data_IF_827206765868
#
_entry.id   IF_827206765868
#
_cell.length_a   1.000
_cell.length_b   1.000
_cell.length_c   1.000
_cell.angle_alpha   90.00
_cell.angle_beta   90.00
_cell.angle_gamma   90.00
#
_symmetry.space_group_name_H-M   'P 1'
#
loop_
_entity.id
_entity.type
_entity.pdbx_description
1 polymer ?
#
# COMPACT_ATOMS: atom_id res chain seq x y z
N UNK A 1 -24.73 -40.26 28.07
CA UNK A 1 -25.59 -39.97 28.95
C UNK A 1 -26.44 -39.45 27.59
N UNK A 2 -28.17 -39.97 27.83
CA UNK A 2 -28.74 -39.26 26.86
C UNK A 2 -28.97 -38.34 26.40
N UNK A 3 -29.26 -37.97 25.34
CA UNK A 3 -29.82 -36.29 24.68
C UNK A 3 -31.45 -36.12 25.37
N UNK A 4 -31.99 -35.93 25.76
CA UNK A 4 -32.95 -35.00 26.41
C UNK A 4 -33.73 -33.96 25.30
N UNK A 5 -34.92 -34.51 24.14
CA UNK A 5 -35.81 -33.98 23.92
C UNK A 5 -35.90 -32.67 23.74
N UNK A 6 -34.93 -31.57 24.22
CA UNK A 6 -35.50 -30.09 23.63
C UNK A 6 -35.09 -29.76 22.34
N UNK A 7 -36.04 -29.85 21.55
CA UNK A 7 -35.69 -28.79 20.40
C UNK A 7 -34.99 -27.58 20.54
N UNK A 8 -33.83 -27.82 20.60
CA UNK A 8 -33.22 -26.47 20.91
C UNK A 8 -33.50 -25.86 18.87
N UNK A 9 -33.84 -24.71 19.26
CA UNK A 9 -33.81 -23.97 17.72
C UNK A 9 -32.73 -23.49 17.75
N UNK A 10 -31.91 -24.37 17.01
CA UNK A 10 -30.14 -23.97 16.59
C UNK A 10 -30.64 -22.75 15.52
N UNK A 11 -30.45 -22.15 15.86
CA UNK A 11 -30.50 -19.91 14.89
C UNK A 11 -29.20 -20.89 14.31
N UNK A 12 -29.07 -20.87 12.86
CA UNK A 12 -27.94 -20.54 11.80
C UNK A 12 -26.73 -20.01 12.62
N UNK A 13 -25.08 -20.04 12.05
CA UNK A 13 -23.82 -20.00 12.93
C UNK A 13 -24.31 -18.29 11.87
N UNK A 14 -23.68 -17.62 13.24
CA UNK A 14 -23.00 -15.89 12.71
C UNK A 14 -21.71 -15.89 12.12
N UNK A 15 -21.30 -15.30 10.84
CA UNK A 15 -19.81 -15.55 10.74
C UNK A 15 -19.32 -14.06 10.77
N UNK A 16 -17.86 -14.07 11.12
CA UNK A 16 -17.27 -13.46 11.18
C UNK A 16 -16.89 -13.26 9.92
N UNK A 17 -15.89 -11.78 9.60
CA UNK A 17 -15.34 -11.84 7.98
C UNK A 17 -14.63 -12.86 8.05
N UNK A 18 -14.14 -13.64 6.79
CA UNK A 18 -13.27 -15.35 6.39
C UNK A 18 -12.25 -14.91 6.22
N UNK A 19 -11.78 -13.70 5.74
CA UNK A 19 -10.06 -13.15 5.38
C UNK A 19 -9.32 -12.30 6.81
N UNK A 20 -8.28 -12.25 6.68
CA UNK A 20 -7.28 -11.41 7.71
C UNK A 20 -6.29 -11.14 6.81
N UNK A 21 -5.46 -9.65 7.02
CA UNK A 21 -4.34 -9.61 6.74
C UNK A 21 -2.97 -10.66 7.74
N UNK A 22 -2.17 -10.98 6.93
CA UNK A 22 -1.14 -11.62 7.54
C UNK A 22 -0.13 -10.73 8.16
N UNK A 23 0.70 -10.87 9.09
CA UNK A 23 1.80 -10.10 10.01
C UNK A 23 2.76 -9.58 8.85
N UNK A 24 2.91 -9.02 9.25
CA UNK A 24 4.09 -8.22 8.23
C UNK A 24 3.65 -7.39 6.99
N UNK A 25 2.13 -7.78 6.56
CA UNK A 25 1.40 -6.79 5.52
C UNK A 25 0.95 -5.41 6.33
N UNK A 26 1.67 -4.38 5.56
CA UNK A 26 1.50 -2.85 5.64
C UNK A 26 0.38 -2.30 4.85
N UNK A 27 -0.56 -2.86 4.30
CA UNK A 27 -1.44 -2.05 3.52
C UNK A 27 -2.40 -2.13 4.83
N UNK A 28 -3.62 -0.75 4.68
CA UNK A 28 -4.84 -0.33 5.72
C UNK A 28 -6.28 -1.52 5.07
N UNK A 29 -6.26 -2.21 3.82
CA UNK A 29 -6.61 -3.13 3.71
C UNK A 29 -6.75 -4.06 2.56
N UNK A 30 -6.97 -5.42 2.37
CA UNK A 30 -6.37 -6.46 1.47
C UNK A 30 -7.13 -6.84 0.76
N UNK A 31 -8.73 -6.43 0.00
CA UNK A 31 -9.01 -6.99 -0.57
C UNK A 31 -10.51 -6.16 -1.28
N UNK A 32 -10.91 -6.64 -2.39
CA UNK A 32 -12.20 -6.09 -2.80
C UNK A 32 -13.19 -7.37 -2.99
N UNK A 33 -14.58 -6.59 -1.97
CA UNK A 33 -15.46 -7.98 -2.90
C UNK A 33 -16.31 -7.50 -3.72
N UNK A 34 -15.83 -8.55 -5.28
CA UNK A 34 -16.20 -7.99 -6.66
C UNK A 34 -17.48 -8.89 -7.01
N UNK A 35 -17.51 -10.11 -6.91
CA UNK A 35 -18.95 -10.83 -6.53
C UNK A 35 -19.60 -11.23 -5.21
N UNK A 36 -20.85 -11.06 -5.51
CA UNK A 36 -22.16 -11.57 -4.63
C UNK A 36 -22.61 -12.71 -5.41
N UNK A 37 -22.95 -13.28 -4.50
CA UNK A 37 -24.33 -15.25 -4.62
C UNK A 37 -25.34 -13.87 -5.89
N UNK A 38 -25.77 -14.63 -7.36
CA UNK A 38 -26.34 -14.37 -7.91
C UNK A 38 -27.68 -15.22 -7.83
N UNK A 39 -29.03 -14.51 -7.54
CA UNK A 39 -29.88 -14.52 -6.97
C UNK A 39 -31.14 -15.18 -7.95
N UNK A 40 -30.75 -14.34 -9.31
CA UNK A 40 -31.62 -15.25 -10.37
C UNK A 40 -31.30 -16.65 -11.11
N UNK A 41 -31.92 -17.89 -11.14
CA UNK A 41 -31.66 -18.63 -11.26
C UNK A 41 -31.90 -19.17 -12.71
N UNK A 42 -32.34 -18.13 -13.65
CA UNK A 42 -32.24 -18.43 -14.84
C UNK A 42 -30.80 -18.00 -15.65
N UNK A 43 -30.89 -18.15 -16.75
CA UNK A 43 -29.12 -18.00 -17.20
C UNK A 43 -29.56 -18.11 -19.21
N UNK A 44 -28.77 -17.46 -19.48
CA UNK A 44 -27.58 -16.58 -19.10
C UNK A 44 -27.76 -15.22 -19.29
N UNK A 45 -26.64 -14.17 -18.84
CA UNK A 45 -27.29 -13.01 -18.43
C UNK A 45 -27.93 -12.24 -17.89
N UNK A 46 -28.97 -13.27 -16.65
CA UNK A 46 -29.67 -12.63 -15.88
C UNK A 46 -29.07 -12.83 -14.56
N UNK A 47 -28.78 -11.95 -14.41
CA UNK A 47 -27.78 -11.40 -13.32
C UNK A 47 -28.20 -10.57 -11.86
N UNK A 48 -28.53 -10.85 -10.67
CA UNK A 48 -29.50 -10.16 -9.70
C UNK A 48 -28.14 -10.84 -8.07
N UNK A 49 -27.74 -9.16 -7.54
CA UNK A 49 -27.33 -9.25 -6.26
C UNK A 49 -28.31 -9.33 -5.24
N UNK A 50 -27.73 -9.69 -3.40
CA UNK A 50 -28.60 -9.52 -2.26
C UNK A 50 -29.12 -8.30 -2.57
N UNK A 51 -28.72 -7.49 -3.24
CA UNK A 51 -28.93 -5.76 -3.00
C UNK A 51 -30.13 -5.51 -4.34
N UNK A 52 -30.21 -6.39 -4.96
CA UNK A 52 -30.75 -5.75 -6.28
C UNK A 52 -30.02 -5.38 -7.61
N UNK A 53 -28.26 -5.22 -7.18
CA UNK A 53 -27.37 -4.97 -8.01
C UNK A 53 -27.27 -6.27 -9.52
N UNK A 54 -25.76 -5.86 -9.71
CA UNK A 54 -25.72 -6.41 -11.07
C UNK A 54 -24.12 -7.00 -10.77
N UNK A 55 -23.77 -6.89 -9.38
CA UNK A 55 -22.14 -7.34 -8.74
C UNK A 55 -22.17 -8.98 -8.31
N UNK A 56 -22.67 -9.76 -9.57
CA UNK A 56 -22.49 -11.33 -9.85
C UNK A 56 -21.89 -11.52 -11.27
N UNK A 57 -22.04 -12.56 -11.40
CA UNK A 57 -22.13 -13.15 -13.22
C UNK A 57 -22.82 -14.84 -12.72
N UNK A 58 -23.19 -15.22 -13.88
CA UNK A 58 -23.55 -16.62 -14.55
C UNK A 58 -22.59 -16.76 -16.11
N UNK A 59 -23.13 -17.84 -16.64
CA UNK A 59 -22.27 -18.35 -17.85
C UNK A 59 -23.30 -19.09 -18.35
N UNK A 60 -23.14 -19.16 -19.84
CA UNK A 60 -23.83 -20.03 -20.92
C UNK A 60 -24.06 -21.42 -20.75
N UNK A 61 -22.82 -21.68 -19.80
CA UNK A 61 -23.24 -23.13 -19.18
C UNK A 61 -24.14 -23.79 -18.26
N UNK A 62 -24.65 -22.63 -17.90
CA UNK A 62 -25.20 -22.33 -16.71
C UNK A 62 -25.00 -23.10 -15.02
N UNK A 63 -23.87 -22.33 -15.24
CA UNK A 63 -23.02 -21.81 -13.55
C UNK A 63 -23.75 -20.53 -13.25
N UNK A 64 -24.66 -20.53 -12.23
CA UNK A 64 -24.74 -19.20 -11.50
C UNK A 64 -23.51 -18.86 -10.35
N UNK A 65 -23.42 -18.05 -10.22
CA UNK A 65 -22.41 -17.89 -9.00
C UNK A 65 -22.72 -18.45 -7.56
N UNK A 66 -21.95 -18.94 -6.91
CA UNK A 66 -22.94 -19.41 -5.73
C UNK A 66 -22.24 -18.85 -4.52
N UNK A 67 -21.73 -18.16 -4.40
CA UNK A 67 -20.53 -17.53 -3.62
C UNK A 67 -20.39 -16.29 -3.51
N UNK A 68 -19.61 -15.65 -2.36
CA UNK A 68 -18.81 -14.32 -2.28
C UNK A 68 -17.42 -14.27 -2.34
N UNK A 69 -17.13 -13.46 -3.81
CA UNK A 69 -15.55 -13.76 -4.00
C UNK A 69 -15.04 -12.34 -3.51
N UNK A 70 -13.99 -12.47 -2.26
CA UNK A 70 -13.17 -11.42 -1.96
C UNK A 70 -11.64 -11.39 -2.90
N UNK A 71 -11.26 -10.60 -3.49
CA UNK A 71 -10.44 -10.69 -4.65
C UNK A 71 -9.17 -10.06 -3.60
N UNK A 72 -8.26 -10.08 -3.97
CA UNK A 72 -7.00 -9.66 -3.33
C UNK A 72 -6.40 -8.51 -3.51
N UNK A 73 -6.12 -7.54 -3.48
CA UNK A 73 -6.05 -6.24 -3.16
C UNK A 73 -5.66 -5.44 -2.36
N UNK A 74 -4.09 -4.90 -2.86
CA UNK A 74 -3.92 -4.07 -4.10
C UNK A 74 -2.93 -5.07 -5.26
N UNK A 75 -2.12 -5.59 -4.55
CA UNK A 75 -0.81 -6.25 -5.22
C UNK A 75 -1.27 -7.84 -5.22
N UNK A 76 -2.02 -8.38 -6.08
CA UNK A 76 -3.23 -10.00 -5.69
C UNK A 76 -1.43 -10.91 -5.77
N UNK A 77 -0.93 -10.94 -7.09
CA UNK A 77 0.38 -11.64 -6.97
C UNK A 77 1.13 -11.56 -5.68
N UNK A 78 1.61 -10.29 -5.87
CA UNK A 78 2.71 -10.45 -5.03
C UNK A 78 1.82 -10.48 -3.28
N UNK A 79 1.13 -10.65 -3.08
CA UNK A 79 0.32 -11.32 -2.05
C UNK A 79 0.34 -12.54 -1.61
N UNK A 80 -0.06 -13.36 -3.04
CA UNK A 80 -0.25 -14.40 -2.63
C UNK A 80 1.35 -15.15 -2.50
N UNK A 81 2.19 -14.88 -3.32
CA UNK A 81 3.96 -15.00 -2.92
C UNK A 81 4.18 -14.75 -1.67
N UNK A 82 3.95 -13.60 -1.15
CA UNK A 82 3.99 -13.21 0.69
C UNK A 82 3.27 -13.69 1.79
N UNK A 83 2.32 -15.04 1.53
CA UNK A 83 1.23 -15.14 2.08
C UNK A 83 0.50 -14.08 2.93
N UNK A 84 0.04 -12.97 1.94
CA UNK A 84 -0.12 -11.76 2.54
C UNK A 84 -2.13 -11.43 3.17
N UNK A 85 -2.50 -12.63 2.52
CA UNK A 85 -3.80 -12.69 3.08
C UNK A 85 -4.26 -14.33 3.50
N UNK A 86 -4.54 -14.40 4.91
CA UNK A 86 -5.21 -15.93 5.91
C UNK A 86 -6.61 -15.74 5.60
N UNK A 87 -6.65 -16.82 4.87
CA UNK A 87 -8.06 -17.49 5.19
C UNK A 87 -8.33 -18.04 6.86
N UNK A 88 -9.31 -17.39 7.57
CA UNK A 88 -10.30 -18.34 8.45
C UNK A 88 -11.08 -18.75 8.77
N UNK A 89 -11.50 -19.52 9.69
CA UNK A 89 -12.92 -20.16 10.03
C UNK A 89 -13.96 -18.87 10.62
N UNK A 90 -14.84 -18.56 9.62
CA UNK A 90 -15.84 -17.47 9.71
C UNK A 90 -16.52 -17.86 11.15
N UNK A 91 -16.92 -19.00 11.48
CA UNK A 91 -17.06 -19.78 12.74
C UNK A 91 -16.77 -21.03 12.69
N UNK A 92 -16.92 -21.50 14.90
CA UNK A 92 -16.54 -22.62 14.75
C UNK A 92 -17.35 -23.63 13.60
N UNK A 93 -16.78 -24.97 14.01
CA UNK A 93 -17.07 -26.21 13.18
C UNK A 93 -16.49 -27.05 13.11
N UNK A 94 -16.72 -28.31 12.97
CA UNK A 94 -15.61 -29.40 11.92
C UNK A 94 -15.39 -29.74 10.96
N UNK A 95 -14.05 -29.91 10.44
CA UNK A 95 -13.85 -29.72 9.20
C UNK A 95 -14.02 -31.29 8.64
N UNK A 96 -14.79 -31.24 7.33
CA UNK A 96 -15.32 -31.94 6.55
C UNK A 96 -14.53 -33.09 5.58
N UNK A 97 -14.35 -31.85 4.87
CA UNK A 97 -13.38 -31.93 3.95
C UNK A 97 -12.33 -30.89 3.68
N UNK A 98 -11.06 -31.06 3.40
CA UNK A 98 -9.85 -30.51 2.63
C UNK A 98 -9.17 -30.72 1.66
N UNK A 99 -8.60 -30.54 0.74
CA UNK A 99 -7.61 -30.47 -0.01
C UNK A 99 -6.70 -29.33 -0.77
N UNK A 100 -5.50 -29.40 -0.88
CA UNK A 100 -4.70 -28.65 -0.86
C UNK A 100 -3.16 -28.79 -1.74
N UNK A 101 -3.61 -29.56 -2.87
CA UNK A 101 -2.07 -30.31 -3.49
C UNK A 101 -2.27 -30.11 -4.86
N UNK A 102 -3.37 -28.78 -5.37
CA UNK A 102 -3.63 -28.57 -6.64
C UNK A 102 -3.15 -27.14 -7.25
N UNK A 103 -2.60 -26.88 -8.54
CA UNK A 103 -2.09 -25.78 -8.99
C UNK A 103 -3.13 -24.29 -8.25
N UNK A 104 -2.15 -23.36 -7.68
CA UNK A 104 -2.98 -22.28 -7.66
C UNK A 104 -2.48 -20.91 -8.43
N UNK A 105 -2.07 -20.99 -9.18
CA UNK A 105 -1.62 -19.75 -10.49
C UNK A 105 -2.03 -20.36 -11.68
N UNK A 106 -4.03 -20.13 -11.16
CA UNK A 106 -4.79 -19.77 -12.66
C UNK A 106 -5.13 -18.61 -12.96
N UNK A 107 -5.84 -18.07 -13.89
CA UNK A 107 -5.71 -17.20 -14.93
C UNK A 107 -6.94 -17.43 -15.78
N UNK A 108 -7.59 -18.52 -15.46
CA UNK A 108 -8.65 -18.76 -16.33
C UNK A 108 -9.36 -19.64 -16.12
N UNK A 109 -11.15 -18.96 -16.59
CA UNK A 109 -11.92 -19.98 -16.31
C UNK A 109 -11.60 -21.42 -16.49
N UNK A 110 -12.53 -22.76 -16.13
CA UNK A 110 -11.79 -23.79 -15.97
C UNK A 110 -12.29 -25.01 -15.16
N UNK A 111 -12.35 -26.38 -15.56
CA UNK A 111 -12.11 -27.31 -14.50
C UNK A 111 -11.31 -27.86 -14.12
N UNK A 112 -10.80 -27.40 -13.42
CA UNK A 112 -9.38 -27.76 -12.88
C UNK A 112 -10.23 -27.52 -11.15
N UNK A 113 -9.82 -28.90 -10.71
CA UNK A 113 -10.00 -29.05 -8.78
C UNK A 113 -9.39 -27.53 -8.13
N UNK A 114 -10.04 -26.84 -7.32
CA UNK A 114 -9.36 -25.89 -6.64
C UNK A 114 -9.10 -27.22 -5.27
N UNK A 115 -8.55 -25.71 -4.26
CA UNK A 115 -7.46 -26.05 -3.15
C UNK A 115 -8.60 -25.38 -1.96
N UNK A 116 -9.61 -26.29 -1.35
CA UNK A 116 -10.16 -25.78 -0.49
C UNK A 116 -10.38 -26.67 0.96
N UNK A 117 -11.14 -25.81 2.10
CA UNK A 117 -11.57 -26.35 3.77
C UNK A 117 -12.89 -26.54 3.69
N UNK A 118 -13.55 -27.13 3.77
CA UNK A 118 -15.25 -27.45 4.04
C UNK A 118 -15.43 -27.56 5.53
N UNK A 119 -16.01 -26.90 6.09
CA UNK A 119 -16.14 -26.67 8.07
C UNK A 119 -17.78 -26.81 7.64
N UNK A 120 -18.47 -27.76 8.41
CA UNK A 120 -19.89 -27.90 8.97
C UNK A 120 -19.96 -27.58 10.27
N UNK A 121 -21.26 -26.74 10.54
CA UNK A 121 -21.21 -26.14 11.75
C UNK A 121 -22.15 -26.71 12.45
N UNK A 122 -22.40 -26.33 13.70
CA UNK A 122 -23.45 -27.07 14.88
C UNK A 122 -25.17 -27.24 14.52
N UNK A 123 -25.66 -26.47 13.25
CA UNK A 123 -26.95 -26.47 12.68
C UNK A 123 -26.94 -27.83 11.46
N UNK A 124 -25.43 -28.21 10.65
CA UNK A 124 -25.01 -28.50 9.84
C UNK A 124 -24.76 -28.37 8.63
N UNK A 125 -25.38 -26.77 8.53
CA UNK A 125 -25.13 -25.76 7.57
C UNK A 125 -22.98 -26.13 7.04
N UNK A 126 -22.84 -26.19 6.14
CA UNK A 126 -21.49 -25.88 5.64
C UNK A 126 -20.80 -25.01 5.01
N UNK A 127 -19.66 -24.47 5.29
CA UNK A 127 -19.45 -23.22 5.04
C UNK A 127 -17.96 -23.33 4.25
N UNK A 128 -17.69 -23.06 2.41
CA UNK A 128 -16.97 -23.62 1.98
C UNK A 128 -16.03 -22.41 1.57
N UNK A 129 -14.34 -22.96 1.49
CA UNK A 129 -13.25 -21.86 1.69
C UNK A 129 -12.35 -22.28 0.35
N UNK A 130 -12.59 -21.25 -0.50
CA UNK A 130 -11.80 -21.87 -1.89
C UNK A 130 -10.70 -21.35 -2.61
N UNK A 131 -10.48 -21.46 -3.56
CA UNK A 131 -9.26 -21.09 -4.61
C UNK A 131 -7.60 -20.95 -3.39
N UNK A 132 -7.49 -22.02 -2.29
CA UNK A 132 -6.65 -21.63 -1.55
C UNK A 132 -5.02 -22.04 -2.43
N UNK A 133 -3.58 -21.26 -1.80
CA UNK A 133 -2.61 -21.64 -1.90
C UNK A 133 -2.03 -22.92 -1.83
N UNK A 134 -1.51 -23.60 -2.65
CA UNK A 134 -1.30 -24.71 -2.43
C UNK A 134 -0.26 -25.25 -1.41
N UNK A 135 -0.39 -26.22 -0.50
CA UNK A 135 0.47 -26.28 0.59
C UNK A 135 0.12 -25.21 1.58
N UNK A 136 -0.81 -24.63 1.62
CA UNK A 136 -0.97 -23.85 2.82
C UNK A 136 -2.07 -24.01 3.76
N UNK A 137 -3.09 -24.78 3.51
CA UNK A 137 -4.12 -25.16 4.17
C UNK A 137 -3.88 -25.56 5.72
N UNK A 138 -4.46 -25.24 6.72
CA UNK A 138 -4.44 -25.60 8.25
C UNK A 138 -3.47 -27.18 8.50
N UNK A 139 -2.93 -27.73 9.14
CA UNK A 139 -2.63 -28.36 9.67
C UNK A 139 -3.22 -29.79 10.09
N UNK A 140 -4.65 -28.99 10.86
CA UNK A 140 -5.67 -29.88 11.32
C UNK A 140 -6.39 -31.23 10.00
N UNK A 141 -7.19 -31.85 10.65
CA UNK A 141 -7.44 -33.28 9.68
C UNK A 141 -8.98 -33.05 9.58
N UNK A 142 -9.70 -33.95 8.60
CA UNK A 142 -11.00 -34.21 8.95
C UNK A 142 -11.33 -34.50 9.69
N UNK A 143 -12.19 -33.77 10.20
CA UNK A 143 -12.85 -34.48 11.52
C UNK A 143 -12.44 -33.66 13.05
N UNK A 144 -11.18 -32.63 12.77
CA UNK A 144 -11.24 -31.28 13.53
C UNK A 144 -11.95 -30.61 13.79
N UNK A 145 -12.01 -29.88 15.24
CA UNK A 145 -12.85 -29.13 14.86
C UNK A 145 -11.72 -27.63 15.31
N UNK A 146 -12.70 -26.49 14.45
CA UNK A 146 -12.08 -25.26 14.42
C UNK A 146 -12.94 -24.24 15.52
N UNK A 147 -12.18 -23.53 15.79
CA UNK A 147 -12.64 -22.10 16.32
C UNK A 147 -13.18 -21.04 15.44
N UNK A 148 -14.32 -19.99 15.78
CA UNK A 148 -13.88 -19.10 14.92
C UNK A 148 -12.63 -18.23 14.96
N UNK A 149 -11.68 -17.52 13.82
CA UNK A 149 -10.82 -16.62 13.62
C UNK A 149 -9.59 -17.89 13.29
N UNK A 150 -9.91 -19.22 13.81
CA UNK A 150 -8.86 -19.89 13.85
C UNK A 150 -8.07 -19.96 11.81
N UNK A 151 -6.92 -20.30 11.79
CA UNK A 151 -6.22 -20.35 10.07
C UNK A 151 -6.74 -21.73 9.47
N UNK A 152 -7.35 -21.35 8.47
CA UNK A 152 -7.88 -22.64 7.70
C UNK A 152 -6.31 -22.32 6.07
N UNK A 153 -5.80 -21.22 6.13
CA UNK A 153 -5.01 -21.56 4.82
C UNK A 153 -4.51 -20.06 4.10
N UNK A 154 -4.26 -20.47 3.08
CA UNK A 154 -4.02 -18.69 2.45
C UNK A 154 -4.41 -18.15 1.37
N UNK A 155 -4.99 -17.26 0.88
CA UNK A 155 -5.43 -17.05 -0.39
C UNK A 155 -4.55 -17.54 -1.72
N UNK A 156 -4.95 -18.03 -2.56
CA UNK A 156 -4.36 -18.14 -4.06
C UNK A 156 -5.20 -18.19 -5.30
N UNK A 157 -4.72 -18.98 -6.33
CA UNK A 157 -6.32 -18.75 -7.60
C UNK A 157 -5.70 -19.98 -7.74
N UNK A 158 -6.47 -21.01 -7.07
CA UNK A 158 -6.39 -22.62 -7.71
C UNK A 158 -7.47 -22.65 -8.37
N UNK A 159 -7.57 -23.85 -9.10
CA UNK A 159 -8.81 -24.22 -9.47
C UNK A 159 -9.34 -23.26 -10.76
N UNK A 160 -10.64 -23.32 -10.87
CA UNK A 160 -11.55 -22.23 -11.84
C UNK A 160 -11.02 -20.97 -10.87
N UNK A 161 -10.18 -19.84 -11.51
CA UNK A 161 -10.30 -18.82 -10.99
C UNK A 161 -8.92 -17.99 -11.94
N UNK A 162 -9.53 -16.80 -12.06
CA UNK A 162 -8.89 -16.31 -13.31
C UNK A 162 -7.89 -14.68 -11.96
N UNK A 163 -8.10 -14.62 -10.75
CA UNK A 163 -7.25 -13.78 -10.46
C UNK A 163 -7.53 -14.40 -9.07
N UNK A 164 -6.50 -14.11 -7.80
CA UNK A 164 -5.98 -14.46 -6.28
C UNK A 164 -7.32 -13.76 -5.85
N UNK A 165 -8.45 -14.61 -5.18
CA UNK A 165 -9.43 -14.13 -4.34
C UNK A 165 -9.83 -15.71 -3.35
N UNK A 166 -10.53 -15.17 -2.55
CA UNK A 166 -11.00 -16.26 -1.36
C UNK A 166 -12.67 -16.35 -1.87
N UNK A 167 -12.90 -17.31 -2.87
CA UNK A 167 -14.74 -17.87 -3.02
C UNK A 167 -15.06 -18.42 -2.09
N UNK A 168 -16.37 -17.96 -1.09
CA UNK A 168 -17.14 -18.35 0.23
C UNK A 168 -18.19 -18.70 -0.25
N UNK A 169 -18.52 -19.93 0.22
CA UNK A 169 -19.73 -20.33 -0.30
C UNK A 169 -20.26 -21.16 1.17
N UNK A 170 -21.89 -20.87 1.34
CA UNK A 170 -22.57 -21.59 2.50
C UNK A 170 -24.04 -22.69 1.47
N UNK A 171 -23.56 -23.63 2.18
CA UNK A 171 -25.02 -24.50 2.30
C UNK A 171 -25.62 -25.05 3.15
N UNK A 172 -26.94 -25.06 3.09
CA UNK A 172 -28.21 -25.89 4.24
C UNK A 172 -27.26 -27.17 4.83
N UNK A 173 -26.63 -28.21 4.33
CA UNK A 173 -25.93 -29.37 4.49
C UNK A 173 -24.90 -29.62 4.10
N UNK A 174 -24.18 -30.73 4.19
CA UNK A 174 -23.14 -31.52 3.45
C UNK A 174 -23.16 -32.08 1.97
N UNK A 175 -24.66 -32.43 1.75
CA UNK A 175 -24.85 -32.34 0.64
C UNK A 175 -25.54 -31.01 -0.15
N UNK A 176 -24.92 -30.57 -1.06
CA UNK A 176 -25.07 -29.27 -1.34
C UNK A 176 -26.02 -28.68 -2.29
N UNK A 177 -26.91 -29.29 -2.08
CA UNK A 177 -28.21 -28.88 -2.90
C UNK A 177 -29.20 -27.40 -2.08
N UNK A 178 -28.81 -27.20 -1.39
CA UNK A 178 -29.59 -26.03 -0.69
C UNK A 178 -28.13 -24.98 -0.82
N UNK A 179 -28.45 -23.97 -1.31
CA UNK A 179 -27.92 -22.74 -1.06
C UNK A 179 -28.20 -21.55 -0.51
N UNK A 180 -27.22 -20.99 0.58
CA UNK A 180 -27.57 -19.93 1.07
C UNK A 180 -26.59 -18.95 1.07
N UNK A 181 -27.46 -17.47 0.70
CA UNK A 181 -27.02 -16.73 0.66
C UNK A 181 -26.32 -15.64 1.98
N UNK A 182 -25.12 -15.86 2.29
CA UNK A 182 -24.69 -14.78 3.67
C UNK A 182 -25.44 -13.26 3.84
N UNK A 183 -25.88 -13.41 3.09
CA UNK A 183 -26.28 -11.75 2.61
C UNK A 183 -27.64 -11.41 3.05
N UNK A 184 -27.89 -10.88 3.87
CA UNK A 184 -30.08 -10.24 3.50
C UNK A 184 -29.63 -8.98 3.11
N UNK A 185 -30.45 -8.69 1.78
CA UNK A 185 -31.16 -7.95 1.08
C UNK A 185 -32.37 -8.09 0.30
N UNK A 186 -33.22 -7.04 -0.33
CA UNK A 186 -34.05 -6.91 -0.72
C UNK A 186 -34.54 -8.25 -1.91
N UNK A 187 -33.50 -8.52 -2.82
CA UNK A 187 -33.58 -9.22 -3.35
C UNK A 187 -33.27 -10.35 -3.16
N UNK A 188 -32.58 -11.14 -1.76
CA UNK A 188 -32.19 -12.39 -1.39
C UNK A 188 -33.32 -13.31 -1.38
N UNK A 189 -33.26 -13.74 -1.99
CA UNK A 189 -35.00 -14.54 -2.51
C UNK A 189 -34.69 -16.57 -1.68
N UNK A 190 -33.00 -16.58 -0.97
CA UNK A 190 -32.65 -17.71 -0.80
C UNK A 190 -33.06 -18.06 0.91
N UNK A 191 -32.71 -16.33 1.66
CA UNK A 191 -32.67 -16.70 2.61
C UNK A 191 -33.52 -15.33 3.22
N UNK A 192 -34.26 -14.86 4.41
CA UNK A 192 -34.48 -13.46 4.87
C UNK A 192 -33.51 -12.90 5.78
N UNK A 193 -32.50 -13.61 6.31
CA UNK A 193 -32.06 -13.06 7.41
C UNK A 193 -30.70 -13.06 7.30
N UNK A 194 -29.58 -12.17 7.72
CA UNK A 194 -28.04 -12.06 7.55
C UNK A 194 -27.99 -13.14 8.34
N UNK A 195 -26.73 -13.90 7.55
CA UNK A 195 -26.02 -14.80 8.52
C UNK A 195 -24.35 -14.42 8.83
N UNK A 196 -23.63 -13.22 8.77
CA UNK A 196 -23.07 -12.24 8.95
C UNK A 196 -23.43 -11.63 10.84
N UNK A 197 -22.16 -11.76 11.29
CA UNK A 197 -22.26 -11.33 12.29
C UNK A 197 -22.55 -9.73 12.26
N UNK A 198 -22.05 -8.89 11.39
CA UNK A 198 -21.67 -8.01 11.29
C UNK A 198 -22.04 -7.86 9.54
N UNK A 199 -22.90 -7.52 9.19
CA UNK A 199 -22.99 -7.45 7.80
C UNK A 199 -22.42 -6.35 7.25
N UNK A 200 -21.69 -6.49 6.07
CA UNK A 200 -20.93 -4.84 5.85
C UNK A 200 -22.36 -4.51 4.70
N UNK A 201 -21.73 -3.58 4.18
CA UNK A 201 -22.86 -2.57 3.11
C UNK A 201 -22.36 -3.45 1.35
N UNK A 202 -23.24 -3.37 0.91
CA UNK A 202 -23.08 -3.82 -0.65
C UNK A 202 -21.68 -3.40 -1.63
N UNK A 203 -22.16 -1.78 -0.95
CA UNK A 203 -20.75 -0.69 -1.50
C UNK A 203 -19.88 -0.42 -0.28
N UNK A 204 -19.12 -0.64 -0.16
CA UNK A 204 -18.10 -0.12 1.10
C UNK A 204 -16.96 0.37 0.50
N UNK A 205 -16.54 1.74 -0.31
CA UNK A 205 -15.51 2.47 -0.50
C UNK A 205 -14.44 2.89 0.67
N UNK A 206 -13.54 2.46 0.62
CA UNK A 206 -12.29 2.11 1.58
C UNK A 206 -11.03 2.43 0.64
N UNK A 207 -10.22 2.95 1.31
CA UNK A 207 -8.64 3.17 1.25
C UNK A 207 -8.09 1.84 1.74
N UNK A 208 -7.52 1.34 0.06
CA UNK A 208 -6.70 -0.21 0.65
C UNK A 208 -5.30 -0.22 0.98
N UNK A 209 -4.90 0.98 0.04
CA UNK A 209 -3.23 1.36 0.64
C UNK A 209 -3.02 3.16 0.26
N UNK A 210 -1.75 3.33 1.04
CA UNK A 210 -1.30 5.31 0.57
C UNK A 210 -0.11 4.53 0.79
N UNK A 211 0.63 4.59 -1.03
CA UNK A 211 2.38 3.96 -1.04
C UNK A 211 2.92 5.26 -1.63
N UNK A 212 4.42 5.05 -1.63
CA UNK A 212 4.98 5.75 -2.23
C UNK A 212 5.79 4.98 -3.52
N UNK A 213 6.65 5.40 -4.59
CA UNK A 213 7.22 4.23 -5.56
C UNK A 213 8.29 5.13 -5.95
N UNK A 214 9.35 4.49 -5.96
CA UNK A 214 10.48 4.63 -7.32
C UNK A 214 9.87 4.86 -8.86
N UNK A 215 9.02 3.93 -9.25
CA UNK A 215 8.40 4.02 -10.50
C UNK A 215 6.96 3.44 -10.47
N UNK A 216 6.26 3.94 -11.61
CA UNK A 216 5.13 2.99 -11.58
C UNK A 216 5.37 2.03 -11.74
N UNK A 217 3.92 0.92 -10.56
CA UNK A 217 4.18 -0.14 -10.93
C UNK A 217 3.44 -0.85 -11.67
N UNK A 218 4.06 -2.25 -12.03
CA UNK A 218 3.92 -2.62 -13.31
C UNK A 218 3.12 -4.04 -12.74
N UNK A 219 2.01 -4.00 -13.85
CA UNK A 219 0.68 -5.06 -13.53
C UNK A 219 1.15 -6.21 -14.55
N UNK A 220 1.94 -6.87 -14.57
CA UNK A 220 2.24 -8.20 -15.59
C UNK A 220 1.47 -8.93 -15.90
N UNK A 221 1.65 -9.82 -17.65
CA UNK A 221 0.23 -10.55 -17.17
C UNK A 221 0.32 -11.94 -16.28
N UNK A 222 -0.84 -12.26 -16.01
CA UNK A 222 -1.24 -13.01 -15.18
C UNK A 222 -0.29 -14.71 -15.73
N UNK A 223 0.19 -15.47 -15.04
CA UNK A 223 0.41 -15.37 -13.41
C UNK A 223 1.58 -14.48 -12.87
N UNK A 224 1.79 -13.49 -13.43
CA UNK A 224 3.28 -13.15 -12.92
C UNK A 224 3.33 -12.36 -11.40
N UNK A 225 3.82 -12.04 -10.56
CA UNK A 225 4.06 -10.99 -9.15
C UNK A 225 3.88 -9.64 -9.94
N UNK A 226 3.08 -8.48 -9.60
CA UNK A 226 3.45 -7.19 -9.64
C UNK A 226 4.69 -6.57 -9.54
N UNK A 227 5.20 -5.84 -10.20
CA UNK A 227 6.55 -5.08 -9.86
C UNK A 227 6.02 -3.79 -9.18
N UNK A 228 6.45 -3.30 -8.37
CA UNK A 228 5.53 -2.66 -7.18
C UNK A 228 6.11 -0.92 -7.53
N UNK A 229 7.56 -1.68 -7.10
CA UNK A 229 8.73 -0.46 -7.02
C UNK A 229 8.18 0.43 -5.65
N UNK A 230 7.80 -0.26 -4.56
CA UNK A 230 7.63 0.71 -3.38
C UNK A 230 8.80 0.88 -2.32
N UNK A 231 9.18 1.91 -2.15
CA UNK A 231 10.05 2.37 -1.48
C UNK A 231 9.77 3.79 -0.52
N UNK A 232 10.03 3.50 0.64
CA UNK A 232 10.41 4.59 1.77
C UNK A 232 11.14 5.21 1.95
N UNK A 233 12.62 5.06 1.18
CA UNK A 233 13.65 5.68 1.06
C UNK A 233 14.02 6.59 0.06
N UNK A 234 14.62 7.92 -0.18
CA UNK A 234 14.83 8.70 -1.81
C UNK A 234 15.82 9.46 -1.13
N UNK A 235 16.72 9.81 -2.54
CA UNK A 235 17.50 10.95 -3.01
C UNK A 235 16.45 12.21 -2.87
N UNK A 236 16.98 13.24 -2.88
CA UNK A 236 16.62 15.06 -3.15
C UNK A 236 16.17 14.73 -3.99
N UNK A 237 16.83 14.22 -5.59
CA UNK A 237 16.21 14.45 -6.66
C UNK A 237 15.48 13.02 -7.26
N UNK A 238 15.45 12.14 -6.69
CA UNK A 238 14.58 10.88 -7.54
C UNK A 238 12.92 11.54 -7.87
N UNK A 239 12.68 10.74 -8.96
CA UNK A 239 11.30 11.13 -8.99
C UNK A 239 10.09 10.42 -8.10
N UNK A 240 9.60 10.50 -7.03
CA UNK A 240 9.02 9.80 -5.88
C UNK A 240 7.68 10.18 -6.74
N UNK A 241 6.68 8.43 -7.09
CA UNK A 241 5.69 8.11 -7.20
C UNK A 241 4.74 8.04 -6.32
N UNK A 242 3.60 8.57 -6.11
CA UNK A 242 2.51 8.97 -5.17
C UNK A 242 1.50 7.99 -5.72
N UNK A 243 1.30 6.91 -4.57
CA UNK A 243 -0.15 5.69 -5.08
C UNK A 243 -1.09 5.74 -4.25
N UNK A 244 -2.22 5.78 -4.94
CA UNK A 244 -4.03 5.56 -4.14
C UNK A 244 -4.33 4.23 -4.65
N UNK A 245 -4.55 3.25 -3.56
CA UNK A 245 -5.20 2.58 -3.98
C UNK A 245 -6.54 2.32 -3.22
N UNK A 246 -7.62 1.51 -4.20
CA UNK A 246 -9.50 1.88 -3.80
C UNK A 246 -10.07 0.75 -3.71
N UNK A 247 -11.19 0.22 -2.73
CA UNK A 247 -12.21 -0.27 -3.23
C UNK A 247 -13.25 0.48 -3.33
N UNK A 248 -14.18 -0.02 -4.20
CA UNK A 248 -15.51 0.21 -4.68
C UNK A 248 -15.66 2.04 -4.56
N UNK A 249 -15.11 2.59 -5.56
CA UNK A 249 -14.34 3.63 -5.88
C UNK A 249 -15.94 4.11 -6.48
N UNK A 250 -16.29 5.48 -5.90
CA UNK A 250 -17.68 5.89 -6.39
C UNK A 250 -17.34 7.06 -7.20
N UNK A 251 -17.99 6.51 -8.91
CA UNK A 251 -18.65 8.28 -9.61
C UNK A 251 -18.90 9.40 -8.91
N UNK A 252 -18.38 10.31 -9.32
CA UNK A 252 -18.86 11.68 -8.87
C UNK A 252 -18.32 12.34 -7.29
N UNK A 253 -17.64 11.15 -6.72
CA UNK A 253 -16.48 11.92 -5.30
C UNK A 253 -15.66 12.32 -5.71
N UNK A 254 -14.58 12.67 -4.86
CA UNK A 254 -13.21 13.20 -4.66
C UNK A 254 -12.38 12.56 -3.60
N UNK A 255 -10.50 12.21 -4.03
CA UNK A 255 -9.95 12.12 -2.98
C UNK A 255 -9.08 13.26 -2.68
N UNK A 256 -9.31 13.74 -1.17
CA UNK A 256 -8.31 14.96 -1.41
C UNK A 256 -6.68 14.08 -0.62
N UNK A 257 -5.83 14.90 -1.54
CA UNK A 257 -4.70 14.57 -1.55
C UNK A 257 -3.97 15.41 -1.08
N UNK A 258 -2.52 15.43 -0.22
CA UNK A 258 -1.54 16.04 0.55
C UNK A 258 -0.69 15.45 0.62
N UNK A 259 0.67 16.04 0.17
CA UNK A 259 2.12 16.15 0.68
C UNK A 259 2.95 17.60 1.74
N UNK A 260 2.97 16.62 2.58
CA UNK A 260 3.39 17.33 3.67
C UNK A 260 4.71 17.16 4.24
N UNK A 261 5.59 18.36 4.52
CA UNK A 261 7.25 18.23 4.52
C UNK A 261 7.29 18.24 5.99
N UNK A 262 8.39 17.52 6.47
CA UNK A 262 9.42 17.47 7.70
C UNK A 262 8.28 18.24 8.54
N UNK A 263 8.65 19.49 8.51
CA UNK A 263 8.61 20.65 9.07
C UNK A 263 6.99 20.77 9.40
N UNK A 264 6.16 19.64 9.30
CA UNK A 264 4.26 19.85 9.02
C UNK A 264 3.86 21.03 8.39
N UNK A 265 4.74 21.71 7.70
CA UNK A 265 4.02 22.28 6.16
C UNK A 265 3.53 21.94 4.72
N UNK A 266 2.66 22.39 4.85
CA UNK A 266 2.14 21.37 3.76
C UNK A 266 2.24 22.06 2.09
N UNK A 267 2.81 21.09 0.76
CA UNK A 267 3.45 21.17 -0.01
C UNK A 267 2.29 21.87 -0.81
N UNK A 268 2.02 20.36 -1.08
CA UNK A 268 0.08 20.34 -1.72
C UNK A 268 -0.33 19.92 -0.80
N UNK A 269 -2.10 20.66 -1.36
CA UNK A 269 -3.32 19.84 -0.88
C UNK A 269 -4.03 20.29 -1.98
N UNK A 270 -4.93 19.27 -2.78
CA UNK A 270 -5.75 19.26 -3.39
C UNK A 270 -6.96 18.56 -3.81
N UNK A 271 -8.12 18.21 -4.13
CA UNK A 271 -9.07 17.46 -4.66
C UNK A 271 -9.38 17.09 -6.22
N UNK A 272 -8.99 15.30 -6.32
CA UNK A 272 -8.79 14.59 -7.14
C UNK A 272 -10.81 14.16 -7.57
N UNK A 273 -11.17 14.29 -8.47
CA UNK A 273 -12.75 13.91 -8.57
C UNK A 273 -12.47 12.71 -9.70
N UNK A 274 -13.28 11.67 -9.07
CA UNK A 274 -13.33 10.37 -9.79
C UNK A 274 -14.63 10.38 -10.09
N UNK A 275 -14.54 9.82 -11.97
CA UNK A 275 -15.79 10.17 -12.68
C UNK A 275 -15.97 8.59 -13.49
N UNK A 276 -15.57 7.28 -12.63
CA UNK A 276 -16.26 6.17 -12.77
C UNK A 276 -16.46 5.56 -11.61
N UNK A 277 -16.90 4.61 -11.36
CA UNK A 277 -17.24 3.73 -10.42
C UNK A 277 -16.05 2.07 -10.98
N UNK A 278 -15.45 2.09 -10.02
CA UNK A 278 -14.80 0.84 -10.22
C UNK A 278 -14.69 -0.21 -8.57
N UNK A 279 -14.97 -1.37 -8.95
CA UNK A 279 -14.54 -2.23 -7.49
C UNK A 279 -13.63 -2.54 -6.87
N UNK A 280 -12.04 -2.04 -8.40
CA UNK A 280 -11.04 -2.06 -7.47
C UNK A 280 -10.17 -0.64 -8.70
N UNK A 281 -9.59 -0.06 -7.84
CA UNK A 281 -8.53 0.91 -8.45
C UNK A 281 -7.33 1.72 -7.78
N UNK A 282 -6.51 2.23 -8.75
CA UNK A 282 -5.45 2.90 -8.36
C UNK A 282 -5.22 4.29 -9.15
N UNK A 283 -4.25 5.44 -8.57
CA UNK A 283 -4.07 6.07 -9.11
C UNK A 283 -2.86 7.23 -8.47
N UNK A 284 -2.25 7.43 -9.36
CA UNK A 284 -0.47 7.74 -9.51
C UNK A 284 -0.29 8.91 -9.91
N UNK A 285 0.47 9.95 -8.78
CA UNK A 285 0.67 10.89 -8.99
C UNK A 285 2.18 10.96 -9.14
N UNK A 286 3.60 12.33 -9.71
CA UNK A 286 4.24 12.65 -8.94
C UNK A 286 4.28 14.10 -8.76
N UNK A 287 5.54 14.12 -8.40
CA UNK A 287 6.14 15.65 -8.22
C UNK A 287 7.19 16.31 -8.94
N UNK A 288 6.66 17.09 -9.16
CA UNK A 288 7.84 17.76 -10.80
C UNK A 288 9.01 18.58 -9.87
N UNK A 289 9.12 18.87 -8.75
CA UNK A 289 9.87 19.91 -8.14
C UNK A 289 10.92 19.19 -7.10
N UNK A 290 11.56 20.04 -6.55
CA UNK A 290 13.15 19.20 -5.61
C UNK A 290 12.36 19.20 -4.34
N UNK A 291 12.47 18.13 -3.66
CA UNK A 291 12.54 17.70 -2.32
C UNK A 291 13.77 18.21 -1.92
N UNK A 292 13.10 19.71 -1.12
CA UNK A 292 13.90 20.70 -0.26
C UNK A 292 14.31 20.41 1.37
N UNK A 293 13.97 19.57 1.81
CA UNK A 293 13.95 19.58 2.70
C UNK A 293 14.73 17.89 3.37
N UNK A 294 15.55 17.50 3.94
CA UNK A 294 15.58 16.17 4.66
C UNK A 294 14.76 16.18 5.48
N UNK A 295 14.55 14.41 5.70
CA UNK A 295 13.92 14.21 7.10
C UNK A 295 12.59 13.05 6.06
N UNK A 296 11.85 12.79 7.48
CA UNK A 296 10.60 12.36 7.11
C UNK A 296 9.38 13.24 6.35
N UNK A 297 9.00 12.76 5.20
CA UNK A 297 7.62 13.48 4.33
C UNK A 297 6.61 12.96 4.70
N UNK A 298 5.27 13.46 4.61
CA UNK A 298 4.25 12.47 4.72
C UNK A 298 3.08 12.46 3.20
N UNK A 299 2.90 11.66 2.60
CA UNK A 299 1.91 11.10 1.66
C UNK A 299 0.18 10.74 2.38
N UNK A 300 -0.64 11.42 2.09
CA UNK A 300 -1.90 11.32 2.86
C UNK A 300 -3.07 11.31 1.71
N UNK A 301 -4.03 10.69 1.58
CA UNK A 301 -5.33 10.56 1.24
C UNK A 301 -5.93 10.93 1.42
N UNK A 302 -7.53 11.56 1.51
CA UNK A 302 -8.89 11.04 2.23
C UNK A 302 -9.76 10.85 1.44
N UNK A 303 -10.12 9.68 1.74
CA UNK A 303 -11.65 9.16 0.62
C UNK A 303 -12.80 8.80 1.44
N UNK A 304 -14.13 9.19 1.73
CA UNK A 304 -15.00 8.72 2.23
C UNK A 304 -14.76 8.70 3.64
N UNK A 305 -14.30 10.07 4.23
CA UNK A 305 -14.04 10.49 5.34
C UNK A 305 -12.66 9.58 5.91
N UNK A 306 -12.31 8.46 5.12
CA UNK A 306 -11.34 7.87 6.23
C UNK A 306 -9.88 8.67 5.38
N UNK A 307 -9.29 8.97 6.47
CA UNK A 307 -7.83 9.26 6.14
C UNK A 307 -6.54 8.56 6.43
N UNK A 308 -6.14 8.44 5.34
CA UNK A 308 -4.86 6.98 5.56
C UNK A 308 -3.21 8.69 5.42
N UNK A 309 -2.48 8.05 6.23
CA UNK A 309 -1.34 8.78 5.90
C UNK A 309 0.19 7.61 6.01
N UNK A 310 0.80 8.15 4.80
CA UNK A 310 2.06 7.15 4.37
C UNK A 310 2.91 8.29 4.86
N UNK A 311 4.07 7.41 5.34
CA UNK A 311 5.42 8.34 5.60
C UNK A 311 6.39 7.75 4.92
N UNK A 312 7.27 8.83 4.21
CA UNK A 312 8.87 8.65 3.09
C UNK A 312 9.90 9.25 3.70
N UNK A 313 11.23 8.71 3.35
CA UNK A 313 12.39 9.76 3.68
C UNK A 313 13.09 10.24 2.73
N UNK A 314 13.02 11.60 2.81
CA UNK A 314 14.53 11.90 1.66
C UNK A 314 15.44 11.91 2.29
N UNK A 315 16.61 12.06 1.73
CA UNK A 315 17.73 12.32 2.29
C UNK A 315 18.74 13.00 0.29
N UNK A 316 19.77 14.00 0.86
CA UNK A 316 19.91 14.12 -0.12
C UNK A 316 20.82 15.41 -0.03
N UNK A 317 21.91 16.10 -0.68
CA UNK A 317 22.92 17.02 -0.66
C UNK A 317 21.98 17.91 -1.61
N UNK A 318 21.42 19.14 -0.40
CA UNK A 318 21.05 20.37 -1.30
C UNK A 318 21.79 20.86 -1.92
N UNK A 319 21.99 20.63 -3.55
CA UNK A 319 23.45 21.06 -3.82
C UNK A 319 23.50 21.75 -4.82
N UNK A 320 22.28 22.22 -5.64
CA UNK A 320 22.57 23.17 -6.63
C UNK A 320 23.65 24.60 -6.44
N UNK A 321 23.65 24.77 -5.29
CA UNK A 321 24.89 26.34 -4.54
C UNK A 321 25.44 25.41 -4.29
N UNK A 322 25.66 24.15 -4.48
CA UNK A 322 27.37 23.53 -3.76
C UNK A 322 28.41 23.80 -4.76
N UNK A 323 27.67 23.43 -6.37
CA UNK A 323 28.10 23.76 -6.85
C UNK A 323 29.16 24.67 -7.10
N UNK A 324 28.54 25.31 -7.77
CA UNK A 324 28.62 26.99 -7.34
C UNK A 324 29.86 27.35 -6.45
N UNK A 325 29.79 26.71 -5.22
CA UNK A 325 30.50 27.57 -3.83
C UNK A 325 31.76 26.56 -4.16
N UNK A 326 31.92 25.38 -4.25
CA UNK A 326 32.99 24.60 -4.83
C UNK A 326 34.42 25.22 -6.10
N UNK A 327 33.97 26.07 -6.85
CA UNK A 327 34.65 27.06 -7.75
C UNK A 327 35.57 27.70 -7.25
N UNK A 328 34.98 28.15 -6.16
CA UNK A 328 35.75 29.43 -5.47
C UNK A 328 36.91 29.29 -5.30
N UNK A 329 37.60 30.36 -5.66
CA UNK A 329 38.77 30.47 -5.82
C UNK A 329 39.87 31.79 -5.36
N UNK A 330 41.02 31.41 -5.38
CA UNK A 330 42.00 32.82 -4.43
C UNK A 330 42.99 33.67 -5.62
N UNK A 331 42.81 34.58 -5.43
CA UNK A 331 43.88 34.80 -6.79
C UNK A 331 44.57 36.24 -6.29
N UNK A 332 45.71 37.10 -6.34
CA UNK A 332 47.20 35.94 -6.39
C UNK A 332 47.16 35.16 -4.85
N UNK A 333 47.69 34.10 -5.49
CA UNK A 333 48.48 33.24 -4.49
C UNK A 333 49.75 32.17 -4.61
N UNK A 334 50.74 32.66 -4.27
CA UNK A 334 51.07 33.24 -3.40
C UNK A 334 50.62 34.72 -3.52
N UNK A 335 50.40 35.45 -2.20
CA UNK A 335 50.23 37.13 -2.25
C UNK A 335 50.84 38.21 -1.47
N UNK A 336 50.85 39.38 -1.37
CA UNK A 336 51.59 40.21 -0.72
C UNK A 336 50.67 40.56 0.28
N UNK A 337 50.03 41.72 0.10
CA UNK A 337 49.16 42.55 0.70
C UNK A 337 47.67 42.11 1.09
N UNK A 338 47.29 41.62 -0.49
CA UNK A 338 45.59 41.45 -0.70
C UNK A 338 45.82 40.04 -1.93
N UNK A 339 44.57 39.42 -1.01
CA UNK A 339 43.69 38.62 -2.29
C UNK A 339 42.27 38.91 -2.68
N UNK A 340 42.20 38.57 -3.97
CA UNK A 340 40.96 38.68 -4.65
C UNK A 340 39.98 37.56 -4.18
N UNK A 341 38.42 37.36 -3.79
CA UNK A 341 38.03 36.46 -3.98
C UNK A 341 37.18 36.14 -5.29
N UNK A 342 37.44 34.90 -5.94
CA UNK A 342 36.91 34.66 -7.60
C UNK A 342 35.42 33.57 -7.34
N UNK A 343 34.59 34.15 -7.20
CA UNK A 343 33.03 32.89 -6.40
C UNK A 343 31.98 33.64 -7.84
N UNK A 344 31.08 32.29 -7.89
CA UNK A 344 29.98 32.63 -8.50
C UNK A 344 28.89 33.57 -7.45
N UNK A 345 29.25 32.67 -5.93
CA UNK A 345 28.11 33.03 -5.06
C UNK A 345 28.68 33.96 -4.12
N UNK A 346 28.21 34.47 -3.50
CA UNK A 346 27.85 35.66 -2.31
C UNK A 346 28.54 35.42 -1.25
N UNK A 347 29.99 35.55 -0.83
CA UNK A 347 30.49 35.34 0.05
C UNK A 347 30.59 36.31 1.70
N UNK A 348 29.66 36.07 2.39
CA UNK A 348 29.70 36.61 3.59
C UNK A 348 30.59 36.58 4.68
N UNK A 349 31.55 35.71 4.67
CA UNK A 349 32.10 35.68 6.28
C UNK A 349 33.75 35.11 5.68
N UNK A 350 34.96 35.40 5.85
CA UNK A 350 36.14 35.09 5.67
C UNK A 350 37.06 35.04 6.86
N UNK A 351 37.46 33.95 6.96
CA UNK A 351 38.07 33.68 8.46
C UNK A 351 39.82 33.22 8.09
N UNK A 352 40.42 34.22 8.64
CA UNK A 352 41.58 33.25 8.67
C UNK A 352 42.37 32.72 9.57
N UNK A 353 42.93 32.17 9.41
CA UNK A 353 43.56 30.59 10.79
C UNK A 353 45.20 30.51 10.38
N UNK A 354 46.26 30.66 11.11
CA UNK A 354 47.60 30.39 10.87
C UNK A 354 47.53 28.84 10.77
N UNK A 355 48.68 28.23 10.75
CA UNK A 355 49.11 27.02 10.89
C UNK A 355 48.83 26.08 12.19
N UNK A 356 48.80 26.78 13.02
CA UNK A 356 48.46 25.69 14.28
C UNK A 356 46.78 25.96 14.67
N UNK A 357 46.09 26.38 13.75
CA UNK A 357 44.36 26.79 13.98
C UNK A 357 44.01 27.93 14.21
N UNK A 358 44.93 29.03 14.71
CA UNK A 358 44.40 29.96 15.57
C UNK A 358 43.85 30.77 14.32
N UNK A 359 42.79 31.69 14.68
CA UNK A 359 42.40 32.73 14.19
C UNK A 359 42.93 33.54 14.00
N UNK A 360 43.46 34.64 13.01
CA UNK A 360 44.17 35.63 12.61
C UNK A 360 43.65 37.05 12.07
N UNK A 361 42.44 36.60 11.55
CA UNK A 361 41.68 37.69 10.91
C UNK A 361 40.11 37.28 10.43
N UNK A 362 39.32 38.23 10.98
CA UNK A 362 37.81 37.75 10.27
C UNK A 362 37.50 38.85 9.48
N UNK A 363 36.82 38.93 8.30
CA UNK A 363 36.22 39.75 7.90
C UNK A 363 34.50 39.06 7.84
N UNK A 364 33.39 39.99 7.55
CA UNK A 364 32.13 39.20 7.20
C UNK A 364 31.44 41.01 7.00
N UNK A 365 30.40 40.54 6.07
CA UNK A 365 29.44 41.17 5.42
C UNK A 365 28.21 41.24 5.42
N UNK A 366 26.76 42.03 4.95
CA UNK A 366 26.01 41.98 5.06
C UNK A 366 25.30 41.83 3.91
N UNK A 367 25.99 42.98 2.64
CA UNK A 367 25.15 43.54 1.85
C UNK A 367 26.23 43.50 0.19
N UNK A 368 27.33 43.42 0.14
CA UNK A 368 27.71 43.58 -0.86
C UNK A 368 28.74 42.19 -1.31
N UNK A 369 28.84 41.30 -0.53
CA UNK A 369 30.00 40.02 -0.59
C UNK A 369 31.12 40.66 -0.77
N UNK A 370 32.34 39.39 -0.12
CA UNK A 370 33.42 39.92 -0.05
C UNK A 370 33.87 39.30 -1.32
N UNK A 371 34.54 40.33 -2.06
CA UNK A 371 34.93 40.66 -2.93
C UNK A 371 37.01 40.28 -3.16
N UNK A 372 37.16 40.87 -2.04
CA UNK A 372 38.61 41.43 -1.96
C UNK A 372 39.19 41.00 -0.07
N UNK A 373 40.11 40.52 -0.02
CA UNK A 373 40.91 40.65 1.44
C UNK A 373 42.06 41.08 2.00
N UNK A 374 42.46 42.46 2.98
CA UNK A 374 43.32 42.76 2.72
C UNK A 374 43.85 42.49 3.71
N UNK A 375 45.32 41.57 3.78
CA UNK A 375 46.17 40.66 4.80
C UNK A 375 47.53 41.35 5.20
N UNK A 376 47.39 42.74 5.25
CA UNK A 376 49.10 43.55 5.30
C UNK A 376 49.68 43.23 6.39
N UNK A 377 48.48 42.95 7.45
CA UNK A 377 49.20 42.60 9.08
C UNK A 377 49.90 41.41 9.18
N UNK A 378 49.51 40.40 8.36
CA UNK A 378 50.29 39.05 8.41
C UNK A 378 51.58 38.94 8.11
N UNK A 379 52.16 38.28 8.72
CA UNK A 379 53.54 37.76 8.47
C UNK A 379 53.66 36.61 7.76
N UNK A 380 55.18 36.66 6.87
CA UNK A 380 55.25 35.90 5.75
C UNK A 380 54.70 34.49 6.24
N UNK A 381 54.27 33.39 5.49
CA UNK A 381 53.77 32.17 6.05
C UNK A 381 52.99 31.64 5.24
N UNK A 382 52.14 29.99 5.59
CA UNK A 382 51.00 30.19 5.35
C UNK A 382 49.92 30.20 6.20
N UNK A 383 48.82 30.23 5.51
CA UNK A 383 47.56 30.11 6.35
C UNK A 383 46.45 29.66 5.61
N UNK A 384 45.48 29.18 6.19
CA UNK A 384 43.79 28.77 5.51
C UNK A 384 42.90 29.45 5.99
N UNK A 385 42.81 29.68 4.93
CA UNK A 385 41.16 31.12 4.73
C UNK A 385 40.45 30.36 4.60
N UNK A 386 39.20 30.35 5.72
CA UNK A 386 37.92 29.59 4.91
C UNK A 386 37.02 30.44 4.80
N UNK A 387 35.84 30.29 4.06
CA UNK A 387 34.98 31.63 3.63
C UNK A 387 33.73 30.33 3.64
N UNK A 388 32.35 31.91 3.92
CA UNK A 388 31.16 31.63 4.27
C UNK A 388 30.12 32.43 3.27
N UNK A 389 29.44 31.44 2.56
CA UNK A 389 28.42 31.94 1.82
C UNK A 389 26.99 32.30 2.67
N UNK A 390 26.06 32.10 2.33
CA UNK A 390 24.40 32.28 2.67
C UNK A 390 23.80 31.29 3.16
N UNK A 391 24.11 30.18 2.79
CA UNK A 391 23.32 28.87 2.85
C UNK A 391 24.27 28.08 3.26
N UNK A 392 25.22 28.12 4.51
CA UNK A 392 25.96 26.96 5.16
C UNK A 392 26.92 26.48 4.19
N UNK A 393 27.22 27.16 3.33
CA UNK A 393 28.26 27.11 2.84
C UNK A 393 29.86 26.98 3.20
N UNK A 394 30.77 26.35 2.73
CA UNK A 394 31.67 26.51 3.28
C UNK A 394 33.36 26.43 2.52
N UNK A 395 34.15 26.78 1.92
CA UNK A 395 35.59 26.35 1.46
C UNK A 395 36.74 26.69 2.48
N UNK A 396 37.83 25.78 2.47
CA UNK A 396 39.04 26.55 2.92
C UNK A 396 39.85 26.72 1.85
N UNK A 397 40.38 27.39 1.90
CA UNK A 397 41.94 27.64 0.95
C UNK A 397 43.00 28.09 1.47
N UNK A 398 44.23 26.72 1.08
CA UNK A 398 45.75 27.33 1.78
C UNK A 398 46.03 29.07 1.08
N UNK A 399 46.43 29.74 1.87
CA UNK A 399 47.07 30.96 1.38
C UNK A 399 48.29 30.80 2.05
N UNK A 400 49.26 31.36 0.80
CA UNK A 400 50.90 31.99 0.96
C UNK A 400 51.26 33.21 0.93
N UNK A 401 51.80 33.77 2.21
CA UNK A 401 52.26 35.38 2.17
C UNK A 401 54.02 35.32 2.15
N UNK A 402 53.73 36.15 1.12
CA UNK A 402 55.41 36.26 0.26
C UNK A 402 56.10 37.52 1.31
#
# INVERSE_FOLDING_TARGET
>A
MAFDGAKKIISHPLFSWPIRKAAGINYDDIYTARFYVDQDMTYPNKILDFNCGTKTYDTSAGYNHAGVDLVTWPFAWKMVDQNGVEIIAAAAGQIMAKGGSQFDRSCTNNDNVWNAVYVQHADGSVALYGHMKKNSLTTKIVGDMVAEGEFLGIVGSSGNSATPHLHFEVYASIDPDVLIDPFSGNCNSLNSDSWWQNQRPHTDPKINAVLTHGNIPVFPECPNPEITYESDDFNAADQIHFGVYLRDQLAGTSINLKIIRPDDSILYNWDYTLVDNYDSSWWMWYYSGVYNMNGQWRWQATYQLQTVTHSFNVTGVLGLDEEDFSTTSIYPNPFKNRVTVISKSMIQKATVTDVLGKTVSVISTSNEGIKEINLESLSKGMYFLTLEGNSNQHKIIKLIKE
#
